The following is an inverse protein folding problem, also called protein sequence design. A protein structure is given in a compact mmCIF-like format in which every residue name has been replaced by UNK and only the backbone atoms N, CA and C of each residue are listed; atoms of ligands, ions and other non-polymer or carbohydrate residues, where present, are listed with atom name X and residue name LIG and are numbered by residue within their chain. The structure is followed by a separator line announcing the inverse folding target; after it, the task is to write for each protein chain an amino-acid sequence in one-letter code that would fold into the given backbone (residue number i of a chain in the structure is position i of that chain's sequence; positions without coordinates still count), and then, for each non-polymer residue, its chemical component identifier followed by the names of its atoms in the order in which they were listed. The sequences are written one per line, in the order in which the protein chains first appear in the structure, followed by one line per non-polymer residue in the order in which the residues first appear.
data_IF_423228927111
#
_entry.id   IF_423228927111
#
_cell.length_a   1.000
_cell.length_b   1.000
_cell.length_c   1.000
_cell.angle_alpha   90.00
_cell.angle_beta   90.00
_cell.angle_gamma   90.00
#
_symmetry.space_group_name_H-M   'P 1'
#
loop_
_entity.id
_entity.type
_entity.pdbx_description
1 polymer ?
#
# COMPACT_ATOMS: atom_id res chain seq x y z
N UNK A 1 -3.99 -15.14 19.70
CA UNK A 1 -3.48 -14.11 18.69
C UNK A 1 -4.41 -12.83 18.50
N UNK A 2 -4.02 -11.59 19.09
CA UNK A 2 -5.00 -10.69 19.35
C UNK A 2 -4.67 -9.41 17.60
N UNK A 3 -5.54 -9.95 16.92
CA UNK A 3 -6.16 -9.39 15.68
C UNK A 3 -6.51 -7.86 16.01
N UNK A 4 -5.49 -6.43 15.75
CA UNK A 4 -5.57 -5.14 15.63
C UNK A 4 -6.46 -4.87 14.78
N UNK A 5 -7.63 -4.12 15.91
CA UNK A 5 -8.63 -3.55 14.54
C UNK A 5 -7.88 -2.99 13.43
N UNK A 6 -7.69 -3.19 12.18
CA UNK A 6 -7.19 -1.72 11.42
C UNK A 6 -7.93 -0.71 11.76
N UNK A 7 -6.37 0.46 11.70
CA UNK A 7 -6.82 1.67 11.86
C UNK A 7 -7.52 2.44 11.06
N UNK A 8 -8.83 3.30 10.96
CA UNK A 8 -9.73 3.16 10.33
C UNK A 8 -9.23 3.90 8.71
N UNK A 9 -9.91 3.08 7.65
CA UNK A 9 -9.03 3.37 6.43
C UNK A 9 -9.24 4.56 6.10
N UNK A 10 -8.10 5.16 4.85
CA UNK A 10 -8.23 6.41 5.20
C UNK A 10 -9.24 6.40 3.44
N UNK A 11 -9.96 8.03 3.45
CA UNK A 11 -10.60 8.05 2.51
C UNK A 11 -10.26 7.85 1.51
N UNK A 12 -10.82 7.45 0.23
CA UNK A 12 -10.49 7.05 -1.09
C UNK A 12 -9.37 5.91 -1.19
N UNK A 13 -9.35 4.79 -0.39
CA UNK A 13 -8.40 3.71 -0.16
C UNK A 13 -9.19 2.10 -0.63
N UNK A 14 -8.92 2.16 -1.60
CA UNK A 14 -9.60 0.97 -1.76
C UNK A 14 -8.82 -0.78 -1.56
N UNK A 15 -8.18 -0.73 -1.51
CA UNK A 15 -7.04 -1.79 -1.28
C UNK A 15 -6.03 -1.16 -0.39
N UNK A 16 -5.47 -2.01 0.46
CA UNK A 16 -4.23 -1.76 1.38
C UNK A 16 -3.51 -3.15 1.62
N UNK A 17 -2.15 -3.02 1.28
CA UNK A 17 -1.47 -4.44 1.53
C UNK A 17 -0.21 -4.18 2.17
N UNK A 18 -0.01 -5.00 3.03
CA UNK A 18 0.94 -4.82 3.92
C UNK A 18 2.30 -5.18 3.69
N UNK A 19 3.42 -4.49 3.37
CA UNK A 19 4.43 -4.52 2.57
C UNK A 19 5.38 -6.15 3.55
N UNK A 20 6.46 -6.79 2.68
CA UNK A 20 7.27 -8.10 3.70
C UNK A 20 7.51 -6.79 4.54
N UNK A 21 8.41 -5.46 4.27
CA UNK A 21 9.27 -5.21 5.41
C UNK A 21 7.78 -4.62 6.61
N UNK A 22 7.06 -4.46 6.53
CA UNK A 22 6.23 -4.45 7.94
C UNK A 22 6.19 -5.41 8.35
N UNK A 23 6.11 -6.61 7.75
CA UNK A 23 6.17 -8.13 8.70
C UNK A 23 7.73 -7.85 9.76
N UNK A 24 8.41 -8.00 8.61
CA UNK A 24 10.04 -7.92 9.34
C UNK A 24 9.87 -6.77 10.57
N UNK A 25 9.35 -5.56 10.35
CA UNK A 25 9.53 -4.70 11.21
C UNK A 25 8.99 -4.76 12.29
N UNK A 26 7.28 -5.67 12.15
CA UNK A 26 6.12 -5.13 12.90
C UNK A 26 5.24 -3.80 12.85
N UNK A 27 5.57 -3.63 11.86
CA UNK A 27 5.46 -1.91 11.28
C UNK A 27 3.94 -1.78 10.68
N UNK A 28 2.96 -1.45 11.16
CA UNK A 28 1.89 -1.90 10.24
C UNK A 28 1.59 -0.84 9.10
N UNK A 29 2.61 0.41 9.52
CA UNK A 29 2.35 1.64 8.62
C UNK A 29 3.07 1.53 7.06
N UNK A 30 4.13 0.39 7.31
CA UNK A 30 4.62 0.34 5.74
C UNK A 30 3.73 -0.78 4.93
N UNK A 31 3.11 0.16 4.19
CA UNK A 31 1.75 -0.74 3.42
C UNK A 31 1.89 0.05 1.86
N UNK A 32 1.40 -0.60 1.11
CA UNK A 32 1.08 -0.03 -0.41
C UNK A 32 -0.19 0.08 -0.12
N UNK A 33 -1.04 1.58 -0.29
CA UNK A 33 -2.58 2.00 -0.74
C UNK A 33 -2.35 1.94 -2.19
N UNK A 34 -3.90 1.54 -2.29
CA UNK A 34 -4.64 1.56 -3.64
C UNK A 34 -5.74 2.61 -3.76
N UNK A 35 -5.57 3.86 -4.20
CA UNK A 35 -6.57 4.98 -4.36
C UNK A 35 -7.19 4.69 -5.80
N UNK A 36 -8.42 5.35 -5.81
CA UNK A 36 -9.09 5.73 -6.84
C UNK A 36 -9.50 7.08 -6.72
N UNK A 37 -9.20 8.14 -7.88
CA UNK A 37 -10.25 8.85 -8.03
C UNK A 37 -10.40 9.61 -9.27
N UNK A 38 -11.95 9.94 -9.36
CA UNK A 38 -12.33 9.90 -11.01
C UNK A 38 -11.96 9.03 -11.57
N UNK A 39 -11.49 8.88 -13.26
CA UNK A 39 -10.91 8.27 -14.12
C UNK A 39 -9.64 7.67 -13.90
N UNK A 40 -8.98 7.63 -12.53
CA UNK A 40 -7.50 6.94 -12.54
C UNK A 40 -7.08 6.30 -10.45
N UNK A 41 -6.51 5.37 -10.68
CA UNK A 41 -6.08 4.42 -9.93
C UNK A 41 -5.21 4.61 -9.69
N UNK A 42 -4.29 4.57 -8.59
CA UNK A 42 -2.54 4.49 -8.17
C UNK A 42 -2.55 3.88 -6.58
N UNK A 43 -1.56 3.08 -6.72
CA UNK A 43 -1.15 2.50 -5.72
C UNK A 43 0.36 3.30 -5.15
N UNK A 44 -0.03 3.68 -4.06
CA UNK A 44 1.04 3.88 -3.36
C UNK A 44 2.22 3.35 -2.49
N UNK A 45 3.26 2.80 -2.57
CA UNK A 45 4.19 2.23 -1.16
C UNK A 45 4.59 3.09 -0.37
N UNK A 46 4.29 3.24 0.82
CA UNK A 46 4.48 4.17 2.18
C UNK A 46 6.08 4.19 2.51
N UNK A 47 6.93 2.36 2.16
CA UNK A 47 7.62 2.29 2.56
C UNK A 47 8.87 2.92 1.85
N UNK A 48 9.05 2.55 0.38
CA UNK A 48 9.70 2.96 -0.73
C UNK A 48 9.11 4.27 -1.20
N UNK A 49 8.32 4.63 -1.12
CA UNK A 49 7.74 5.67 -2.02
C UNK A 49 7.42 5.56 -3.79
N UNK A 50 7.74 4.58 -4.04
CA UNK A 50 7.27 4.01 -5.11
C UNK A 50 5.81 3.91 -5.58
N UNK A 51 5.12 5.05 -6.76
CA UNK A 51 3.66 4.49 -7.18
C UNK A 51 3.70 4.36 -8.48
N UNK A 52 2.87 3.81 -8.66
CA UNK A 52 2.37 3.41 -10.25
C UNK A 52 0.49 3.67 -10.02
N UNK A 53 -0.03 3.88 -11.25
CA UNK A 53 -1.43 4.04 -11.39
C UNK A 53 -1.85 3.83 -13.01
N UNK A 54 -3.00 3.73 -12.97
CA UNK A 54 -3.30 3.80 -14.55
C UNK A 54 -4.70 3.98 -14.27
N UNK A 55 -5.43 4.19 -15.61
CA UNK A 55 -7.01 4.29 -15.37
C UNK A 55 -7.81 3.42 -14.57
N UNK A 56 -9.29 3.89 -14.35
CA UNK A 56 -9.97 3.36 -13.52
C UNK A 56 -10.32 1.88 -14.00
N UNK A 57 -10.92 2.12 -15.07
CA UNK A 57 -11.11 0.60 -15.91
C UNK A 57 -10.18 -0.19 -15.91
N UNK A 58 -8.84 0.00 -15.73
CA UNK A 58 -7.70 -1.08 -15.28
C UNK A 58 -7.15 -0.92 -13.84
N UNK A 59 -8.60 -1.02 -12.72
CA UNK A 59 -7.68 -0.91 -11.58
C UNK A 59 -7.27 -1.94 -10.94
N UNK A 60 -8.29 -3.40 -11.77
CA UNK A 60 -7.20 -4.82 -11.15
C UNK A 60 -5.88 -4.75 -11.81
N UNK A 61 -5.28 -3.86 -12.60
CA UNK A 61 -3.88 -4.07 -12.87
C UNK A 61 -2.60 -3.54 -11.84
N UNK A 62 -3.35 -2.27 -11.16
CA UNK A 62 -3.19 -1.21 -9.88
C UNK A 62 -3.16 -1.96 -8.94
N UNK A 63 -4.26 -2.95 -8.68
CA UNK A 63 -4.48 -3.82 -7.66
C UNK A 63 -3.20 -5.02 -7.73
N UNK A 64 -2.70 -5.71 -8.31
CA UNK A 64 -1.64 -6.56 -9.35
C UNK A 64 -0.71 -6.44 -8.79
N UNK A 65 -0.14 -5.47 -9.73
CA UNK A 65 1.26 -4.31 -9.27
C UNK A 65 1.51 -3.48 -7.39
N UNK A 66 0.44 -3.64 -6.94
CA UNK A 66 0.49 -3.06 -5.58
C UNK A 66 0.59 -4.41 -4.46
N UNK A 67 0.21 -5.29 -4.90
CA UNK A 67 0.28 -6.78 -4.30
C UNK A 67 1.43 -7.35 -4.36
N UNK A 68 1.66 -7.10 -5.71
CA UNK A 68 3.37 -7.44 -5.99
C UNK A 68 4.62 -7.26 -5.48
N UNK A 69 4.33 -5.45 -5.39
CA UNK A 69 4.94 -4.72 -4.92
C UNK A 69 5.22 -4.63 -3.32
N UNK A 70 4.44 -5.14 -2.41
CA UNK A 70 4.50 -5.24 -1.29
C UNK A 70 4.52 -6.25 -0.61
N UNK A 71 4.95 -7.52 -1.46
CA UNK A 71 5.52 -9.09 -1.45
C UNK A 71 7.10 -8.89 -1.39
N UNK A 72 7.58 -7.83 -1.85
CA UNK A 72 8.93 -7.94 -2.37
C UNK A 72 9.44 -6.35 -1.65
N UNK A 73 8.64 -5.75 -1.27
CA UNK A 73 9.44 -4.19 -0.89
C UNK A 73 9.70 -4.26 0.62
N UNK A 74 11.29 -3.95 0.67
CA UNK A 74 12.15 -4.41 1.89
C UNK A 74 12.65 -3.17 2.63
N UNK A 75 12.03 -1.88 1.41
CA UNK A 75 12.23 -0.50 1.80
C UNK A 75 11.80 -0.22 3.77
N UNK A 76 13.07 0.17 4.22
CA UNK A 76 12.76 0.58 5.52
C UNK A 76 12.22 2.31 5.90
N UNK A 77 11.49 2.04 6.64
CA UNK A 77 10.84 3.58 6.74
C UNK A 77 12.09 4.62 6.93
N UNK A 78 11.91 5.72 6.74
CA UNK A 78 13.30 6.64 7.18
C UNK A 78 12.48 7.25 8.42
N UNK A 79 14.19 7.02 9.16
CA UNK A 79 13.80 7.40 11.01
C UNK A 79 13.19 8.56 10.96
N UNK A 80 11.75 9.08 11.40
CA UNK A 80 11.64 10.27 12.16
C UNK A 80 12.50 10.80 13.56
N UNK A 81 13.37 12.07 12.49
CA UNK A 81 14.45 12.81 13.63
C UNK A 81 13.94 13.30 14.76
#
# INVERSE_FOLDING_TARGET
MSFQAPALWPEGVIARYATYAAELLQDANVTVDVTTEDLRTAGRCRGCGTSWGNYSCYEHTVKKWAQEHAEKCRALPRPTA
#
